data_IF_888602759672
#
_entry.id   IF_888602759672
#
_cell.length_a   1.000
_cell.length_b   1.000
_cell.length_c   1.000
_cell.angle_alpha   90.00
_cell.angle_beta   90.00
_cell.angle_gamma   90.00
#
_symmetry.space_group_name_H-M   'P 1'
#
loop_
_entity.id
_entity.type
_entity.pdbx_description
1 polymer ?
#
# COMPACT_ATOMS: atom_id res chain seq x y z
N UNK A 1 40.36 -12.61 -3.71
CA UNK A 1 39.83 -11.33 -2.96
C UNK A 1 38.90 -12.19 -2.35
N UNK A 2 39.04 -11.96 -1.33
CA UNK A 2 37.65 -13.25 0.22
C UNK A 2 36.66 -12.68 0.07
N UNK A 3 35.56 -13.48 0.38
CA UNK A 3 34.10 -13.13 0.09
C UNK A 3 33.75 -11.96 1.45
N UNK A 4 34.45 -11.65 2.34
CA UNK A 4 34.00 -10.64 3.11
C UNK A 4 34.84 -8.88 2.28
N UNK A 5 35.77 -9.20 1.75
CA UNK A 5 35.84 -8.05 1.08
C UNK A 5 34.99 -7.04 0.23
N UNK A 6 34.46 -8.38 -0.89
CA UNK A 6 33.43 -7.72 -1.64
C UNK A 6 31.64 -7.50 -1.08
N UNK A 7 31.69 -8.05 0.12
CA UNK A 7 30.45 -7.85 1.20
C UNK A 7 30.82 -6.30 1.71
N UNK A 8 32.12 -5.99 2.22
CA UNK A 8 32.30 -4.57 2.21
C UNK A 8 32.37 -3.65 1.62
N UNK A 9 33.00 -3.24 0.45
CA UNK A 9 32.83 -2.42 -0.65
C UNK A 9 31.51 -2.31 -0.96
N UNK A 10 30.53 -3.19 -1.28
CA UNK A 10 29.14 -2.76 -1.22
C UNK A 10 28.14 -1.75 -0.41
N UNK A 11 28.68 -2.56 0.68
CA UNK A 11 28.23 -1.99 1.87
C UNK A 11 28.30 -0.07 2.01
N UNK A 12 30.15 0.00 1.73
CA UNK A 12 30.58 1.44 1.65
C UNK A 12 29.60 2.64 0.38
N UNK A 13 28.79 1.87 -0.66
CA UNK A 13 28.05 2.55 -1.94
C UNK A 13 26.72 2.38 -1.74
N UNK A 14 26.09 1.65 -1.01
CA UNK A 14 24.86 1.73 -0.80
C UNK A 14 24.59 2.50 0.51
N UNK A 15 25.24 2.57 1.51
CA UNK A 15 25.04 3.60 2.72
C UNK A 15 25.00 5.46 1.36
N UNK A 16 25.72 5.31 0.61
CA UNK A 16 25.02 6.98 -0.28
C UNK A 16 23.76 6.83 -0.94
N UNK A 17 22.77 5.64 -0.67
CA UNK A 17 21.70 5.86 -1.48
C UNK A 17 20.38 5.45 -0.73
N UNK A 18 20.86 5.32 0.19
CA UNK A 18 19.82 4.52 1.14
C UNK A 18 19.95 4.91 2.81
N UNK A 19 19.35 5.53 3.68
CA UNK A 19 19.05 5.36 5.07
C UNK A 19 19.94 4.66 5.88
N UNK A 20 20.74 4.16 6.72
CA UNK A 20 21.37 3.63 7.58
C UNK A 20 20.23 2.49 8.17
N UNK A 21 19.26 2.86 8.21
CA UNK A 21 18.41 2.28 9.01
C UNK A 21 17.00 1.35 8.29
N UNK A 22 17.08 1.86 6.79
CA UNK A 22 16.62 1.22 5.95
C UNK A 22 17.46 -0.09 5.43
N UNK A 23 18.75 -0.10 5.45
CA UNK A 23 19.72 -0.56 5.05
C UNK A 23 20.01 -1.57 6.03
N UNK A 24 19.85 -1.24 7.49
CA UNK A 24 20.35 -2.44 8.74
C UNK A 24 19.16 -3.29 8.94
N UNK A 25 18.06 -3.18 8.36
CA UNK A 25 16.40 -3.19 8.19
C UNK A 25 16.56 -4.76 6.89
N UNK A 26 16.88 -4.40 5.99
CA UNK A 26 17.15 -5.40 4.50
C UNK A 26 18.33 -5.80 4.89
N UNK A 27 19.19 -6.12 5.91
CA UNK A 27 20.33 -7.16 6.12
C UNK A 27 20.33 -8.70 5.43
N UNK A 28 19.15 -9.31 6.51
CA UNK A 28 18.94 -10.74 6.26
C UNK A 28 17.91 -10.64 4.76
N UNK A 29 17.29 -10.25 4.55
CA UNK A 29 16.63 -10.40 3.00
C UNK A 29 17.62 -10.14 2.03
N UNK A 30 18.54 -9.44 2.39
CA UNK A 30 20.09 -8.92 1.14
C UNK A 30 20.61 -10.25 1.23
N UNK A 31 21.69 -10.56 2.13
CA UNK A 31 22.01 -11.81 2.08
C UNK A 31 21.59 -12.87 1.64
N UNK A 32 20.43 -13.31 2.17
CA UNK A 32 19.78 -14.38 1.35
C UNK A 32 19.96 -14.21 -0.21
N UNK A 33 19.71 -13.39 -0.64
CA UNK A 33 19.68 -13.01 -2.40
C UNK A 33 21.31 -12.79 -2.87
N UNK A 34 22.22 -12.09 -2.13
CA UNK A 34 23.48 -12.26 -2.38
C UNK A 34 24.01 -13.93 -2.39
N UNK A 35 23.77 -14.60 -1.22
CA UNK A 35 24.17 -15.85 -1.08
C UNK A 35 24.00 -16.83 -2.71
N UNK A 36 22.45 -16.57 -3.19
CA UNK A 36 21.62 -17.01 -4.27
C UNK A 36 22.82 -16.61 -5.71
N UNK A 37 22.96 -15.04 -5.52
CA UNK A 37 24.03 -14.62 -6.63
C UNK A 37 25.32 -15.03 -6.68
N UNK A 38 25.64 -15.09 -5.32
CA UNK A 38 27.43 -15.97 -5.37
C UNK A 38 27.40 -17.50 -6.06
N UNK A 39 26.58 -18.09 -5.53
CA UNK A 39 25.96 -19.27 -5.78
C UNK A 39 25.60 -19.89 -7.32
N UNK A 40 25.08 -19.05 -7.75
CA UNK A 40 24.87 -18.61 -9.67
C UNK A 40 25.76 -19.04 -10.06
N UNK A 41 26.14 -20.12 -10.89
CA UNK A 41 26.92 -19.90 -11.85
C UNK A 41 26.31 -19.64 -13.44
N UNK A 42 26.99 -19.16 -14.11
CA UNK A 42 26.62 -18.73 -15.46
C UNK A 42 25.48 -20.02 -15.96
N UNK A 43 26.04 -21.13 -15.25
CA UNK A 43 25.07 -22.46 -16.18
C UNK A 43 24.33 -22.95 -15.24
N UNK A 44 23.53 -22.21 -14.24
CA UNK A 44 22.76 -22.54 -13.44
C UNK A 44 21.36 -23.33 -13.55
N UNK A 45 20.56 -24.47 -12.93
CA UNK A 45 19.56 -25.08 -13.20
C UNK A 45 18.30 -24.35 -12.79
N UNK A 46 17.52 -24.67 -13.64
CA UNK A 46 16.31 -24.11 -13.90
C UNK A 46 15.47 -23.99 -12.52
N UNK A 47 15.40 -25.00 -11.60
CA UNK A 47 15.26 -24.73 -9.89
C UNK A 47 16.28 -23.73 -9.14
N UNK A 48 17.41 -23.42 -9.51
CA UNK A 48 18.50 -22.57 -8.44
C UNK A 48 17.95 -21.18 -9.01
N UNK A 49 17.27 -21.06 -10.73
CA UNK A 49 17.45 -19.68 -10.88
C UNK A 49 15.27 -19.49 -10.65
N UNK A 50 14.78 -20.50 -10.34
CA UNK A 50 13.74 -20.41 -9.70
C UNK A 50 13.77 -19.74 -7.94
N UNK A 51 14.53 -20.16 -7.13
CA UNK A 51 14.43 -20.01 -5.71
C UNK A 51 15.25 -18.52 -5.82
N UNK A 52 16.25 -18.24 -6.60
CA UNK A 52 16.31 -16.82 -6.67
C UNK A 52 15.22 -15.83 -7.26
N UNK A 53 14.49 -15.92 -8.44
CA UNK A 53 13.38 -15.09 -8.69
C UNK A 53 12.37 -14.85 -7.41
N UNK A 54 11.91 -16.36 -6.42
CA UNK A 54 11.59 -16.19 -5.15
C UNK A 54 12.13 -15.61 -4.45
N UNK A 55 13.81 -15.21 -3.62
CA UNK A 55 14.19 -14.27 -2.94
C UNK A 55 14.25 -12.89 -3.48
N UNK A 56 14.40 -12.69 -4.80
CA UNK A 56 14.00 -11.39 -5.16
C UNK A 56 12.77 -10.50 -5.05
N UNK A 57 11.67 -11.55 -5.06
CA UNK A 57 10.10 -11.18 -5.14
C UNK A 57 10.03 -11.42 -4.03
N UNK A 58 10.88 -11.93 -2.93
CA UNK A 58 11.04 -11.48 -0.93
C UNK A 58 11.36 -10.44 -0.57
N UNK A 59 12.74 -10.01 -1.57
CA UNK A 59 13.44 -8.81 -1.12
C UNK A 59 12.56 -7.59 -1.24
N UNK A 60 12.04 -7.65 -3.14
CA UNK A 60 11.24 -6.69 -3.03
C UNK A 60 9.98 -6.40 -2.62
N UNK A 61 9.12 -7.18 -1.94
CA UNK A 61 8.36 -7.15 -0.86
C UNK A 61 9.11 -6.26 0.83
N UNK A 62 9.57 -6.66 1.45
CA UNK A 62 10.91 -6.16 2.17
C UNK A 62 11.14 -4.99 2.07
N UNK A 63 12.03 -4.35 0.93
CA UNK A 63 11.90 -2.99 0.57
C UNK A 63 10.59 -2.29 0.50
N UNK A 64 9.30 -2.51 -0.09
CA UNK A 64 8.27 -1.69 -0.13
C UNK A 64 7.89 -1.86 1.63
N UNK A 65 7.91 -2.67 2.62
CA UNK A 65 7.40 -2.73 3.62
C UNK A 65 9.06 -1.46 4.44
N UNK A 66 9.83 -1.34 3.76
CA UNK A 66 10.90 -0.14 4.58
C UNK A 66 10.53 1.40 3.74
N UNK A 67 9.57 1.07 3.13
CA UNK A 67 9.20 2.57 2.10
C UNK A 67 10.20 2.82 1.21
N UNK A 68 11.11 2.15 1.04
CA UNK A 68 12.34 2.24 -0.13
C UNK A 68 11.89 2.73 -1.46
N UNK A 69 12.54 3.61 -1.86
CA UNK A 69 12.04 3.83 -2.74
C UNK A 69 12.61 3.45 -4.59
N UNK A 70 11.54 3.45 -5.40
CA UNK A 70 11.35 2.50 -6.82
C UNK A 70 12.50 2.84 -7.41
N UNK A 71 13.70 3.82 -7.28
CA UNK A 71 14.86 3.90 -8.03
C UNK A 71 15.77 3.01 -7.35
N UNK A 72 15.53 2.62 -5.92
CA UNK A 72 16.79 1.50 -5.21
C UNK A 72 15.74 0.35 -5.55
N UNK A 73 14.84 0.32 -5.62
CA UNK A 73 14.54 -1.26 -5.90
C UNK A 73 15.01 -1.42 -7.90
N UNK A 74 14.88 -0.60 -8.34
CA UNK A 74 15.12 -1.35 -9.57
C UNK A 74 16.26 -1.11 -9.89
N UNK A 75 17.24 -0.43 -8.99
CA UNK A 75 19.21 -0.45 -9.27
C UNK A 75 19.70 -1.84 -8.51
N UNK A 76 18.66 -2.51 -7.38
CA UNK A 76 19.29 -2.93 -6.44
C UNK A 76 20.11 -4.37 -6.77
N UNK A 77 19.55 -5.13 -7.25
CA UNK A 77 20.06 -6.37 -8.21
C UNK A 77 20.94 -6.19 -9.43
N UNK A 78 21.36 -4.57 -10.12
CA UNK A 78 22.31 -4.51 -11.22
C UNK A 78 23.48 -4.56 -9.95
N UNK A 79 23.55 -3.53 -8.91
CA UNK A 79 24.22 -2.92 -8.27
C UNK A 79 25.03 -4.08 -7.38
N UNK A 80 24.18 -5.04 -6.65
CA UNK A 80 24.37 -6.60 -6.32
C UNK A 80 25.12 -7.31 -7.08
N UNK A 81 24.72 -7.33 -8.76
CA UNK A 81 25.51 -7.78 -9.60
C UNK A 81 27.04 -7.41 -9.99
N UNK A 82 26.75 -6.01 -9.39
CA UNK A 82 28.36 -5.16 -10.26
C UNK A 82 29.18 -5.73 -8.96
N UNK A 83 28.63 -5.39 -7.79
CA UNK A 83 29.62 -5.52 -6.29
C UNK A 83 29.92 -7.55 -6.35
N UNK A 84 29.40 -8.10 -7.00
CA UNK A 84 29.93 -9.25 -7.25
C UNK A 84 30.98 -9.56 -8.45
N UNK A 85 31.10 -8.72 -9.30
CA UNK A 85 31.51 -8.40 -10.56
C UNK A 85 31.25 -9.66 -11.52
N UNK A 86 29.82 -9.74 -11.19
CA UNK A 86 28.73 -10.79 -12.26
C UNK A 86 28.68 -10.26 -13.50
N UNK A 87 29.31 -9.14 -14.05
CA UNK A 87 28.30 -8.52 -15.43
C UNK A 87 26.74 -8.38 -15.25
N UNK A 88 26.49 -9.07 -16.37
CA UNK A 88 25.06 -9.01 -16.55
C UNK A 88 24.58 -10.37 -17.28
N UNK A 89 24.20 -11.27 -15.91
CA UNK A 89 23.79 -12.91 -16.19
C UNK A 89 22.40 -12.59 -16.94
N UNK A 90 22.33 -13.79 -17.55
CA UNK A 90 21.13 -14.02 -18.26
C UNK A 90 19.92 -13.87 -17.30
N UNK A 91 19.97 -14.48 -16.14
CA UNK A 91 18.91 -14.40 -15.13
C UNK A 91 18.95 -12.93 -14.46
N UNK A 92 19.52 -12.46 -14.79
CA UNK A 92 19.11 -10.94 -14.15
C UNK A 92 17.82 -10.21 -14.56
N UNK A 93 17.42 -9.99 -16.30
CA UNK A 93 16.57 -9.03 -15.91
C UNK A 93 14.57 -10.11 -15.65
N UNK A 94 14.98 -11.73 -14.99
CA UNK A 94 13.55 -12.25 -14.67
C UNK A 94 13.87 -11.97 -13.13
N UNK A 95 14.96 -11.68 -12.38
CA UNK A 95 15.16 -11.82 -11.10
C UNK A 95 14.65 -9.96 -10.57
N UNK A 96 15.20 -8.83 -11.68
CA UNK A 96 14.90 -8.03 -11.63
C UNK A 96 12.75 -7.76 -11.71
N UNK A 97 12.10 -8.34 -12.94
CA UNK A 97 11.14 -8.32 -13.11
C UNK A 97 10.62 -8.91 -11.72
N UNK A 98 10.93 -10.35 -11.27
CA UNK A 98 10.41 -10.57 -9.49
C UNK A 98 10.60 -9.78 -8.30
N UNK A 99 11.31 -9.08 -8.43
CA UNK A 99 11.40 -8.14 -7.22
C UNK A 99 10.69 -6.86 -7.60
N UNK A 100 10.41 -6.22 -8.85
CA UNK A 100 9.80 -5.55 -8.94
C UNK A 100 8.11 -5.90 -8.93
N UNK A 101 7.86 -7.21 -8.83
CA UNK A 101 6.54 -7.01 -9.18
C UNK A 101 5.85 -7.54 -7.44
N UNK A 102 7.18 -8.16 -6.58
CA UNK A 102 7.30 -8.43 -5.27
C UNK A 102 6.96 -6.83 -4.75
N UNK A 103 7.69 -6.06 -5.14
CA UNK A 103 8.04 -4.70 -4.91
C UNK A 103 6.53 -3.83 -5.12
N UNK A 104 5.94 -3.89 -5.87
CA UNK A 104 4.40 -3.13 -6.57
C UNK A 104 2.92 -4.03 -5.94
N UNK A 105 3.41 -5.30 -5.40
CA UNK A 105 2.32 -6.16 -4.86
C UNK A 105 2.32 -5.49 -3.61
N UNK A 106 3.23 -5.51 -2.74
CA UNK A 106 3.37 -5.27 -1.28
C UNK A 106 2.99 -4.07 -1.06
N UNK A 107 3.55 -3.33 -1.62
CA UNK A 107 2.68 -1.46 -2.26
C UNK A 107 1.34 -1.23 -2.21
N UNK A 108 0.73 -2.14 -3.02
CA UNK A 108 -0.37 -2.46 -3.25
C UNK A 108 -1.46 -2.84 -2.36
N UNK A 109 -0.88 -3.87 -1.65
CA UNK A 109 -1.74 -4.30 -0.48
C UNK A 109 -1.61 -3.17 0.38
N UNK A 110 -0.65 -2.46 0.70
CA UNK A 110 -0.49 -1.31 1.81
C UNK A 110 -1.45 -0.21 1.49
N UNK A 111 -1.40 0.03 0.10
CA UNK A 111 -2.45 1.23 0.08
C UNK A 111 -3.61 0.70 -0.12
N UNK A 112 -4.67 -0.54 -0.18
CA UNK A 112 -5.54 -1.12 -0.11
C UNK A 112 -5.82 -1.36 1.62
N UNK A 113 -4.59 -1.67 2.19
CA UNK A 113 -4.93 -1.81 3.39
C UNK A 113 -5.16 -0.67 3.93
N UNK A 114 -4.39 0.45 3.90
CA UNK A 114 -4.80 2.26 4.15
C UNK A 114 -5.65 2.69 4.02
N UNK A 115 -6.50 2.64 2.41
CA UNK A 115 -7.96 2.79 2.10
C UNK A 115 -9.03 2.20 2.63
N UNK A 116 -8.47 0.56 2.81
CA UNK A 116 -9.53 -0.09 3.99
C UNK A 116 -9.32 0.31 5.51
N UNK A 117 -8.28 0.82 5.76
CA UNK A 117 -8.11 1.04 7.43
C UNK A 117 -8.84 2.85 7.58
N UNK A 118 -8.58 3.64 6.59
CA UNK A 118 -9.07 4.78 6.17
C UNK A 118 -10.27 4.62 6.48
N UNK A 119 -11.37 4.00 5.77
CA UNK A 119 -12.58 3.67 5.84
C UNK A 119 -13.03 2.96 6.69
N UNK A 120 -12.05 2.43 8.01
CA UNK A 120 -12.73 1.78 9.00
C UNK A 120 -13.16 2.55 10.43
N UNK A 121 -12.99 3.82 10.19
CA UNK A 121 -13.22 5.34 11.47
C UNK A 121 -13.63 6.35 10.67
N UNK A 122 -14.66 6.39 9.75
CA UNK A 122 -15.40 7.38 9.18
C UNK A 122 -16.41 8.43 9.33
N UNK A 123 -15.35 8.78 10.69
CA UNK A 123 -16.13 9.64 12.07
C UNK A 123 -15.18 10.99 12.08
N UNK A 124 -16.41 11.93 12.03
CA UNK A 124 -15.93 13.53 12.51
C UNK A 124 -16.80 13.46 13.47
N UNK A 125 -16.10 14.55 14.53
CA UNK A 125 -16.54 15.07 15.35
C UNK A 125 -17.43 16.09 15.39
N UNK A 126 -18.72 16.20 15.73
CA UNK A 126 -19.63 17.33 15.32
C UNK A 126 -20.45 18.10 16.72
N UNK A 127 -19.37 17.74 17.73
CA UNK A 127 -19.70 18.43 18.74
C UNK A 127 -20.98 17.68 19.79
N UNK A 128 -21.17 18.41 21.32
CA UNK A 128 -22.15 17.58 21.92
C UNK A 128 -22.57 16.32 21.96
N UNK A 129 -21.19 15.40 22.04
CA UNK A 129 -21.56 13.97 22.15
C UNK A 129 -22.15 13.07 21.07
N UNK A 130 -21.87 14.17 19.93
CA UNK A 130 -22.32 13.70 18.26
C UNK A 130 -21.17 13.48 17.54
N UNK A 131 -21.57 12.45 16.40
CA UNK A 131 -20.46 12.18 15.15
C UNK A 131 -21.26 12.31 14.06
N UNK A 132 -20.75 12.67 12.99
CA UNK A 132 -20.99 12.47 11.96
C UNK A 132 -20.38 11.20 11.54
N UNK A 133 -20.98 10.35 10.96
CA UNK A 133 -20.00 8.99 9.96
C UNK A 133 -20.87 8.69 8.54
N UNK A 134 -19.75 8.48 7.74
CA UNK A 134 -20.06 8.05 6.48
C UNK A 134 -20.39 6.43 6.44
N UNK A 135 -20.93 6.02 6.36
CA UNK A 135 -21.08 4.43 6.49
C UNK A 135 -20.73 3.77 5.08
N UNK A 136 -19.51 3.88 4.55
CA UNK A 136 -19.26 3.44 2.84
C UNK A 136 -18.94 2.24 2.95
N UNK A 137 -18.77 0.82 3.86
CA UNK A 137 -17.67 -0.09 4.09
C UNK A 137 -18.53 -1.17 3.06
N UNK A 138 -18.06 -0.92 1.56
CA UNK A 138 -18.09 -1.92 0.70
C UNK A 138 -17.70 -3.19 1.20
N UNK A 139 -18.43 -4.21 1.41
CA UNK A 139 -18.05 -5.67 1.66
C UNK A 139 -19.60 -6.38 1.14
N UNK A 140 -19.30 -7.72 0.37
CA UNK A 140 -20.20 -8.56 0.08
C UNK A 140 -20.67 -8.96 1.40
N UNK A 141 -19.64 -9.34 2.22
CA UNK A 141 -19.98 -10.46 3.49
C UNK A 141 -20.55 -9.45 4.45
N UNK A 142 -21.91 -10.12 5.38
CA UNK A 142 -22.57 -9.41 5.83
C UNK A 142 -21.80 -9.88 7.37
N UNK A 143 -21.28 -10.21 7.37
CA UNK A 143 -20.62 -10.93 8.95
C UNK A 143 -19.38 -9.78 9.08
N UNK A 144 -18.98 -9.25 7.85
CA UNK A 144 -17.76 -8.34 7.91
C UNK A 144 -18.26 -7.09 8.10
N UNK A 145 -19.45 -6.79 7.69
CA UNK A 145 -19.83 -5.84 7.77
C UNK A 145 -21.01 -5.21 9.26
N UNK A 146 -21.02 -6.34 9.58
CA UNK A 146 -21.46 -6.50 11.44
C UNK A 146 -20.22 -5.88 12.25
N UNK A 147 -19.59 -6.92 12.13
CA UNK A 147 -18.30 -6.78 12.90
C UNK A 147 -17.39 -5.65 13.04
N UNK A 148 -17.58 -4.62 11.58
CA UNK A 148 -17.07 -3.39 11.36
C UNK A 148 -17.85 -2.25 12.35
N UNK A 149 -18.92 -2.68 12.21
CA UNK A 149 -20.26 -1.29 12.73
C UNK A 149 -20.25 -1.68 14.21
N UNK A 150 -19.92 -3.04 14.88
CA UNK A 150 -19.68 -3.40 16.37
C UNK A 150 -18.77 -2.93 16.85
N UNK A 151 -17.12 -2.73 16.08
CA UNK A 151 -16.26 -2.32 16.31
C UNK A 151 -15.83 -0.73 16.48
N UNK A 152 -16.64 -0.32 15.35
CA UNK A 152 -16.97 1.01 15.08
C UNK A 152 -17.54 1.89 16.72
N UNK A 153 -19.08 1.54 16.46
CA UNK A 153 -19.58 1.35 18.32
C UNK A 153 -19.63 1.10 19.09
N UNK A 154 -18.85 0.09 19.27
CA UNK A 154 -18.12 0.38 20.83
C UNK A 154 -16.44 0.99 20.90
N UNK A 155 -16.30 1.22 19.77
CA UNK A 155 -14.93 2.94 20.01
C UNK A 155 -16.09 4.21 20.42
N UNK A 156 -17.10 4.35 19.69
CA UNK A 156 -17.87 5.38 19.78
C UNK A 156 -18.77 5.49 21.53
N UNK A 157 -18.87 4.44 22.20
CA UNK A 157 -19.36 4.13 23.27
C UNK A 157 -18.30 4.48 24.39
N UNK A 158 -17.30 4.25 23.72
CA UNK A 158 -16.40 4.47 24.86
C UNK A 158 -15.45 5.65 25.20
N UNK A 159 -16.24 6.01 23.79
CA UNK A 159 -15.69 7.37 23.77
C UNK A 159 -17.40 8.72 24.29
N UNK A 160 -18.24 8.25 24.82
CA UNK A 160 -19.14 8.93 25.32
C UNK A 160 -20.41 9.54 24.46
N UNK A 161 -19.84 9.07 23.09
CA UNK A 161 -20.93 9.29 21.98
C UNK A 161 -22.85 9.20 22.22
N UNK A 162 -23.24 9.86 22.02
CA UNK A 162 -24.76 9.64 22.34
C UNK A 162 -25.76 9.76 21.03
N UNK A 163 -25.21 10.31 20.00
CA UNK A 163 -25.92 10.62 18.69
C UNK A 163 -24.88 10.29 17.47
N UNK A 164 -25.28 9.38 16.41
CA UNK A 164 -24.55 9.06 15.60
C UNK A 164 -25.35 9.77 14.05
N UNK A 165 -24.89 10.27 13.48
CA UNK A 165 -25.52 11.16 12.20
C UNK A 165 -24.96 10.49 11.17
N UNK A 166 -25.76 9.55 10.23
CA UNK A 166 -24.96 8.57 9.46
C UNK A 166 -26.04 9.20 7.83
N UNK A 167 -24.81 8.41 7.01
CA UNK A 167 -24.64 8.67 5.97
C UNK A 167 -24.48 7.40 5.00
N UNK A 168 -24.88 7.22 3.89
CA UNK A 168 -24.14 5.50 3.19
C UNK A 168 -24.82 4.57 2.71
N UNK A 169 -24.28 3.24 2.26
CA UNK A 169 -25.03 2.47 1.70
C UNK A 169 -25.91 1.80 2.86
N UNK A 170 -27.23 1.67 2.29
CA UNK A 170 -28.11 0.66 3.01
C UNK A 170 -27.73 -0.24 3.83
N UNK A 171 -27.06 -1.18 3.57
CA UNK A 171 -26.37 -2.31 4.41
C UNK A 171 -25.90 -1.91 5.49
N UNK A 172 -24.78 -1.28 4.84
CA UNK A 172 -23.87 -0.70 6.23
C UNK A 172 -24.72 0.05 7.24
N UNK A 173 -25.46 1.44 6.93
CA UNK A 173 -26.66 1.69 7.66
C UNK A 173 -27.33 0.83 8.41
N UNK A 174 -27.98 -0.60 8.39
CA UNK A 174 -28.54 -1.02 8.57
C UNK A 174 -27.66 -2.17 9.58
N UNK A 175 -26.48 -1.99 9.52
CA UNK A 175 -25.63 -3.00 10.86
C UNK A 175 -25.08 -1.81 11.51
N UNK A 176 -25.20 -0.41 10.80
CA UNK A 176 -24.65 0.43 12.26
C UNK A 176 -26.11 0.89 13.46
N UNK A 177 -26.84 0.66 12.39
CA UNK A 177 -28.10 0.82 13.61
C UNK A 177 -28.14 -0.23 14.43
N UNK A 178 -27.90 -1.60 13.88
CA UNK A 178 -28.36 -2.71 14.75
C UNK A 178 -27.01 -2.61 16.04
N UNK A 179 -25.96 -2.28 15.96
CA UNK A 179 -24.94 -2.24 16.42
C UNK A 179 -25.28 -0.88 17.44
N UNK A 180 -25.48 0.39 17.00
CA UNK A 180 -25.92 1.42 17.83
C UNK A 180 -26.92 1.01 19.00
N UNK A 181 -28.01 0.30 18.49
CA UNK A 181 -29.06 0.43 19.35
C UNK A 181 -28.60 -0.55 20.75
N UNK A 182 -28.02 -1.72 20.51
CA UNK A 182 -27.36 -2.44 21.74
C UNK A 182 -26.32 -1.97 22.37
N UNK A 183 -25.57 -0.39 21.84
CA UNK A 183 -24.76 0.57 23.03
C UNK A 183 -25.62 1.66 23.06
N UNK A 184 -27.08 1.48 22.79
CA UNK A 184 -27.44 2.74 23.43
C UNK A 184 -27.04 4.35 23.12
N UNK A 185 -26.87 4.38 21.29
CA UNK A 185 -26.38 5.50 20.62
C UNK A 185 -27.32 5.33 19.58
N UNK A 186 -28.26 6.85 19.70
CA UNK A 186 -29.13 7.01 18.80
C UNK A 186 -28.80 7.46 17.63
N UNK A 187 -29.20 6.74 16.60
CA UNK A 187 -28.68 7.12 14.98
C UNK A 187 -29.83 7.87 13.97
N UNK A 188 -29.47 8.85 13.65
CA UNK A 188 -30.24 10.23 12.81
C UNK A 188 -29.41 9.96 11.40
N UNK A 189 -30.08 9.19 10.35
CA UNK A 189 -29.72 8.58 8.82
C UNK A 189 -30.27 10.56 8.25
N UNK A 190 -29.48 11.22 7.59
CA UNK A 190 -29.79 12.15 7.05
C UNK A 190 -30.76 11.94 6.00
N UNK A 191 -32.07 12.49 5.78
CA UNK A 191 -33.43 11.86 4.87
C UNK A 191 -32.42 12.92 3.82
N UNK A 192 -31.80 12.41 2.49
CA UNK A 192 -31.32 13.02 1.32
C UNK A 192 -30.98 14.20 1.10
N UNK A 193 -29.28 14.79 1.77
CA UNK A 193 -28.77 15.41 1.31
C UNK A 193 -29.05 16.24 -0.27
N UNK A 194 -29.43 17.34 -0.62
CA UNK A 194 -30.00 17.89 -1.88
C UNK A 194 -29.79 17.07 -2.57
N UNK A 195 -30.56 15.96 -3.73
CA UNK A 195 -29.66 16.01 -4.85
C UNK A 195 -29.48 16.79 -5.81
N UNK A 196 -28.39 17.54 -5.96
CA UNK A 196 -27.78 18.03 -7.30
C UNK A 196 -28.45 16.96 -8.45
N UNK A 197 -29.57 17.27 -8.72
CA UNK A 197 -30.02 16.68 -10.12
C UNK A 197 -28.82 17.55 -11.36
N UNK A 198 -28.67 16.79 -12.06
CA UNK A 198 -27.29 17.15 -12.83
C UNK A 198 -28.15 18.28 -13.70
N UNK A 199 -28.19 19.16 -13.17
CA UNK A 199 -28.79 20.40 -13.62
C UNK A 199 -27.94 20.48 -15.23
N UNK A 200 -28.21 20.30 -15.87
CA UNK A 200 -28.01 20.51 -17.83
C UNK A 200 -27.03 21.38 -17.74
N UNK A 201 -25.45 21.10 -17.59
CA UNK A 201 -24.95 22.05 -17.86
C UNK A 201 -25.16 22.15 -19.10
N UNK A 202 -25.50 23.19 -19.67
CA UNK A 202 -25.36 24.25 -20.91
C UNK A 202 -24.18 23.68 -21.42
N UNK A 203 -24.11 23.33 -22.84
CA UNK A 203 -22.75 23.21 -23.63
C UNK A 203 -21.79 24.36 -23.52
N UNK A 204 -20.75 23.85 -23.21
CA UNK A 204 -19.35 24.62 -22.90
C UNK A 204 -19.46 25.12 -23.89
N UNK A 205 -18.92 26.64 -24.23
CA UNK A 205 -18.31 27.26 -25.43
C UNK A 205 -17.05 26.59 -25.67
N UNK A 206 -17.19 26.26 -27.24
CA UNK A 206 -16.09 25.70 -27.61
C UNK A 206 -14.88 26.31 -27.40
N UNK A 207 -13.39 26.19 -27.14
CA UNK A 207 -12.18 26.52 -26.76
C UNK A 207 -11.74 27.43 -28.04
N UNK A 208 -11.74 28.65 -27.49
CA UNK A 208 -11.17 29.40 -28.59
C UNK A 208 -9.43 29.15 -28.63
N UNK A 209 -9.22 28.88 -30.04
CA UNK A 209 -7.91 28.64 -30.18
C UNK A 209 -7.11 29.88 -29.93
N UNK A 210 -6.25 30.34 -29.13
CA UNK A 210 -5.13 31.05 -28.87
C UNK A 210 -4.46 30.47 -29.96
N UNK A 211 -4.21 31.38 -31.06
CA UNK A 211 -3.09 31.77 -31.65
C UNK A 211 -2.28 32.46 -31.44
N UNK A 212 -0.64 31.50 -30.78
CA UNK A 212 0.02 32.33 -30.73
C UNK A 212 1.18 32.65 -31.79
N UNK A 213 1.65 33.30 -32.18
CA UNK A 213 2.36 33.67 -33.01
C UNK A 213 3.75 34.25 -32.65
N UNK A 214 4.45 33.08 -32.63
CA UNK A 214 6.16 33.08 -32.44
C UNK A 214 7.11 32.01 -33.59
N UNK A 215 7.50 33.00 -34.49
CA UNK A 215 8.35 32.39 -35.52
C UNK A 215 9.46 31.37 -35.18
#
# INVERSE_FOLDING_TARGET
MQDGDRARAWRERDQRWASEAVLGALDGARENVLGWIVRLRPEAHDEEVRDLYNAAATLGRVMAELDASRVLAAETLDNLCEAAELGRPSWLPGAKAALLEGFVTSREMRAEARERGRWAEPVVDIGEGRVAVFAAMESEDDAETRAWADGLVGKLAKRRVRTIVAAGREGSLAALRDAAEIAGIAVETGAEGPRQSPESTAAAPAPKRRFWPFG
#
